data_IF_581584340594
#
_entry.id   IF_581584340594
#
_cell.length_a   1.000
_cell.length_b   1.000
_cell.length_c   1.000
_cell.angle_alpha   90.00
_cell.angle_beta   90.00
_cell.angle_gamma   90.00
#
_symmetry.space_group_name_H-M   'P 1'
#
loop_
_entity.id
_entity.type
_entity.pdbx_description
1 polymer ?
#
# COMPACT_ATOMS: atom_id res chain seq x y z
N UNK A 1 29.79 -18.50 -24.96
CA UNK A 1 29.13 -17.98 -26.12
C UNK A 1 27.35 -17.98 -25.77
N UNK A 2 26.85 -19.01 -25.01
CA UNK A 2 25.44 -19.21 -24.77
C UNK A 2 25.06 -18.36 -23.78
N UNK A 3 26.06 -17.88 -22.76
CA UNK A 3 25.66 -17.32 -21.56
C UNK A 3 25.46 -15.77 -21.63
N UNK A 4 26.50 -14.81 -22.70
CA UNK A 4 25.73 -13.86 -23.15
C UNK A 4 24.98 -13.31 -23.80
N UNK A 5 23.75 -14.34 -24.93
CA UNK A 5 23.50 -14.40 -25.29
C UNK A 5 21.95 -14.65 -24.71
N UNK A 6 22.06 -15.02 -23.76
CA UNK A 6 20.85 -15.78 -22.61
C UNK A 6 20.58 -14.57 -21.79
N UNK A 7 22.00 -13.98 -21.62
CA UNK A 7 22.23 -12.58 -20.62
C UNK A 7 21.65 -11.65 -21.13
N UNK A 8 22.02 -11.52 -22.51
CA UNK A 8 21.11 -10.40 -23.62
C UNK A 8 19.89 -10.65 -23.50
N UNK A 9 19.31 -11.45 -23.94
CA UNK A 9 17.96 -11.84 -24.27
C UNK A 9 16.85 -11.73 -23.28
N UNK A 10 17.30 -12.33 -21.59
CA UNK A 10 16.91 -11.82 -20.72
C UNK A 10 16.64 -10.47 -20.07
N UNK A 11 18.01 -9.48 -20.31
CA UNK A 11 18.01 -8.01 -20.25
C UNK A 11 16.72 -7.46 -21.18
N UNK A 12 16.68 -7.78 -22.12
CA UNK A 12 15.59 -7.35 -23.45
C UNK A 12 14.61 -8.29 -23.37
N UNK A 13 13.85 -8.85 -22.73
CA UNK A 13 12.93 -9.21 -22.61
C UNK A 13 12.04 -9.62 -20.83
N UNK A 14 13.32 -9.27 -19.83
CA UNK A 14 12.76 -9.02 -18.67
C UNK A 14 11.73 -7.96 -18.26
N UNK A 15 10.61 -8.52 -17.90
CA UNK A 15 9.86 -7.43 -17.57
C UNK A 15 10.19 -6.60 -16.15
N UNK A 16 10.03 -5.63 -15.86
CA UNK A 16 10.72 -3.73 -15.26
C UNK A 16 9.63 -4.85 -13.74
N UNK A 17 10.21 -4.92 -12.60
CA UNK A 17 9.60 -5.15 -11.54
C UNK A 17 9.84 -3.88 -10.66
N UNK A 18 8.25 -3.43 -9.93
CA UNK A 18 8.18 -2.74 -8.78
C UNK A 18 7.75 -2.98 -8.12
N UNK A 19 8.04 -2.37 -6.77
CA UNK A 19 7.91 -3.13 -5.50
C UNK A 19 6.87 -1.73 -4.97
N UNK A 20 5.73 -2.13 -3.81
CA UNK A 20 5.14 -1.31 -3.46
C UNK A 20 5.00 -1.72 -1.95
N UNK A 21 5.12 -0.93 -1.07
CA UNK A 21 5.03 -0.81 0.07
C UNK A 21 3.54 -0.61 0.75
N UNK A 22 2.73 -1.17 1.36
CA UNK A 22 1.32 -0.79 1.57
C UNK A 22 1.38 -0.77 3.47
N UNK A 23 1.10 0.15 4.04
CA UNK A 23 0.80 0.96 5.07
C UNK A 23 -0.05 1.40 5.58
N UNK A 24 -0.11 1.88 6.76
CA UNK A 24 -1.27 1.79 7.53
C UNK A 24 -1.68 0.96 8.71
N UNK A 25 -2.69 1.81 9.59
CA UNK A 25 -2.93 1.52 11.09
C UNK A 25 -3.54 0.24 11.10
N UNK A 26 -3.78 -0.51 12.06
CA UNK A 26 -4.17 -1.64 12.01
C UNK A 26 -5.86 -1.68 11.76
N UNK A 27 -6.25 -3.21 11.43
CA UNK A 27 -7.72 -2.41 10.79
C UNK A 27 -8.31 -1.40 9.43
N UNK A 28 -6.63 -0.91 9.13
CA UNK A 28 -7.39 -0.40 8.32
C UNK A 28 -7.90 -0.60 6.81
N UNK A 29 -7.34 -2.00 6.48
CA UNK A 29 -8.21 -3.17 5.51
C UNK A 29 -6.79 -3.19 4.35
N UNK A 30 -5.42 -2.85 4.42
CA UNK A 30 -4.43 -3.08 4.13
C UNK A 30 -4.33 -4.56 2.96
N UNK A 31 -4.80 -5.88 3.93
CA UNK A 31 -4.74 -6.91 3.45
C UNK A 31 -5.99 -7.14 2.09
N UNK A 32 -6.99 -6.80 2.93
CA UNK A 32 -8.59 -6.95 1.63
C UNK A 32 -8.09 -5.94 0.43
N UNK A 33 -7.40 -4.83 0.88
CA UNK A 33 -6.92 -4.47 -0.56
C UNK A 33 -6.12 -4.79 -1.31
N UNK A 34 -5.18 -5.34 -0.97
CA UNK A 34 -4.58 -6.15 -1.72
C UNK A 34 -4.74 -7.29 -2.70
N UNK A 35 -5.62 -8.30 -1.90
CA UNK A 35 -6.72 -8.83 -2.00
C UNK A 35 -7.47 -8.56 -3.12
N UNK A 36 -8.25 -7.70 -3.25
CA UNK A 36 -9.12 -6.84 -4.38
C UNK A 36 -8.40 -6.73 -5.76
N UNK A 37 -7.05 -5.94 -5.15
CA UNK A 37 -6.53 -5.63 -6.48
C UNK A 37 -6.21 -6.96 -7.03
N UNK A 38 -5.61 -8.39 -6.29
CA UNK A 38 -5.55 -9.29 -7.39
C UNK A 38 -6.33 -9.87 -7.79
N UNK A 39 -7.94 -10.01 -7.10
CA UNK A 39 -8.92 -10.55 -8.33
C UNK A 39 -9.03 -9.46 -9.23
N UNK A 40 -8.88 -8.12 -9.63
CA UNK A 40 -8.98 -7.10 -10.32
C UNK A 40 -7.75 -7.63 -11.70
N UNK A 41 -7.05 -7.58 -11.42
CA UNK A 41 -5.91 -7.67 -12.63
C UNK A 41 -5.48 -9.01 -12.54
N UNK A 42 -5.30 -10.17 -11.53
CA UNK A 42 -5.20 -11.39 -11.80
C UNK A 42 -6.19 -12.10 -11.87
N UNK A 43 -6.68 -12.98 -13.06
CA UNK A 43 -7.61 -13.72 -13.14
C UNK A 43 -8.25 -14.50 -12.51
N UNK A 44 -7.78 -14.34 -10.79
CA UNK A 44 -7.67 -15.35 -10.00
C UNK A 44 -9.10 -14.82 -8.89
N UNK A 45 -9.80 -15.78 -8.12
CA UNK A 45 -10.76 -15.30 -7.08
C UNK A 45 -9.60 -15.04 -6.05
N UNK A 46 -9.67 -13.74 -5.59
CA UNK A 46 -8.68 -13.04 -4.42
C UNK A 46 -9.45 -13.78 -3.09
N UNK A 47 -8.51 -13.76 -1.88
CA UNK A 47 -9.05 -14.90 -0.75
C UNK A 47 -10.67 -13.86 -0.37
N UNK A 48 -11.59 -14.70 0.07
CA UNK A 48 -12.58 -14.35 0.50
C UNK A 48 -12.39 -13.71 1.75
N UNK A 49 -13.60 -12.70 1.84
CA UNK A 49 -13.10 -12.05 3.02
C UNK A 49 -12.79 -12.21 4.29
N UNK A 50 -13.91 -13.55 5.00
CA UNK A 50 -14.28 -14.31 5.97
C UNK A 50 -12.91 -14.91 6.34
N UNK A 51 -11.41 -15.06 5.62
CA UNK A 51 -10.69 -15.98 5.52
C UNK A 51 -9.43 -14.53 6.02
N UNK A 52 -9.83 -13.76 5.86
CA UNK A 52 -8.85 -12.06 5.86
C UNK A 52 -8.98 -12.32 7.48
N UNK A 53 -7.18 -12.97 8.17
CA UNK A 53 -6.74 -12.92 9.15
C UNK A 53 -5.56 -11.14 9.48
N UNK A 54 -5.43 -10.55 10.43
CA UNK A 54 -5.04 -9.93 10.46
C UNK A 54 -3.55 -10.19 10.19
N UNK A 55 -2.42 -9.63 9.79
CA UNK A 55 -1.28 -9.79 9.05
C UNK A 55 -0.20 -9.81 9.77
N UNK A 56 0.53 -10.74 10.46
CA UNK A 56 1.79 -10.40 11.09
C UNK A 56 2.79 -10.83 10.44
N UNK A 57 3.65 -9.55 10.60
CA UNK A 57 4.90 -9.13 9.69
C UNK A 57 4.94 -8.97 8.10
N UNK A 58 5.07 -9.67 7.42
CA UNK A 58 5.00 -9.47 5.95
C UNK A 58 4.08 -10.38 5.42
N UNK A 59 2.85 -9.75 4.53
CA UNK A 59 2.21 -10.36 3.20
C UNK A 59 2.77 -10.25 2.09
N UNK A 60 3.11 -11.10 0.51
CA UNK A 60 3.72 -10.34 -0.38
C UNK A 60 2.25 -11.14 -1.17
N UNK A 61 1.88 -9.80 -1.77
CA UNK A 61 1.35 -10.19 -3.26
C UNK A 61 2.25 -10.04 -4.78
N UNK A 62 1.68 -10.27 -5.48
CA UNK A 62 2.36 -10.09 -6.57
C UNK A 62 1.26 -10.13 -8.31
N UNK A 63 1.47 -9.29 -8.65
CA UNK A 63 0.20 -8.81 -10.05
C UNK A 63 1.24 -8.52 -10.69
N UNK A 64 0.97 -9.73 -12.04
CA UNK A 64 1.46 -9.72 -13.53
C UNK A 64 1.06 -9.20 -14.55
N UNK A 65 1.26 -7.79 -15.23
CA UNK A 65 0.69 -7.16 -16.44
C UNK A 65 1.77 -7.19 -17.62
N UNK A 66 1.05 -6.96 -18.32
CA UNK A 66 2.15 -6.95 -20.20
C UNK A 66 3.49 -7.29 -20.04
N UNK A 67 3.92 -6.17 -19.55
CA UNK A 67 4.80 -5.59 -19.29
C UNK A 67 5.69 -4.94 -18.21
N UNK A 68 5.10 -5.27 -16.68
CA UNK A 68 5.09 -4.86 -15.94
C UNK A 68 5.05 -6.12 -14.82
N UNK A 69 5.47 -6.04 -13.66
CA UNK A 69 5.59 -7.35 -12.47
C UNK A 69 5.46 -6.24 -11.61
N UNK A 70 3.89 -5.95 -10.34
CA UNK A 70 4.10 -5.70 -9.27
C UNK A 70 4.38 -6.64 -8.27
N UNK A 71 5.49 -6.47 -7.36
CA UNK A 71 5.33 -6.71 -5.90
C UNK A 71 5.19 -5.86 -4.83
N UNK A 72 3.81 -6.53 -4.01
CA UNK A 72 3.41 -5.66 -2.88
C UNK A 72 3.78 -6.10 -1.73
N UNK A 73 3.78 -5.63 -1.09
CA UNK A 73 4.12 -5.49 0.46
C UNK A 73 3.39 -5.43 1.33
N UNK A 74 2.63 -6.29 1.90
CA UNK A 74 1.40 -5.91 2.76
C UNK A 74 1.94 -6.34 4.34
N UNK A 75 2.13 -4.99 5.45
CA UNK A 75 2.54 -5.11 6.38
C UNK A 75 1.73 -5.07 7.50
N UNK A 76 1.84 -5.63 8.21
CA UNK A 76 1.28 -5.60 9.95
C UNK A 76 1.65 -4.02 10.64
N UNK A 77 -0.11 -3.59 10.54
CA UNK A 77 -0.45 -2.32 10.79
C UNK A 77 -0.43 -2.32 12.53
N UNK A 78 -0.14 -3.35 13.13
CA UNK A 78 -0.48 -3.33 14.74
C UNK A 78 0.85 -2.47 15.23
N UNK A 79 0.53 -1.61 16.73
CA UNK A 79 1.59 -0.64 16.78
C UNK A 79 3.28 -1.62 17.09
N UNK A 80 2.85 -2.68 17.72
CA UNK A 80 4.57 -3.70 17.84
C UNK A 80 4.90 -4.60 17.18
N UNK A 81 4.24 -4.44 15.88
CA UNK A 81 4.73 -5.05 14.44
C UNK A 81 5.52 -3.73 13.40
N UNK A 82 5.08 -2.10 13.97
CA UNK A 82 5.14 -1.48 13.06
C UNK A 82 6.95 -1.08 12.84
N UNK A 83 7.72 -1.61 13.59
CA UNK A 83 8.88 -1.92 13.81
C UNK A 83 10.24 -2.50 12.47
N UNK A 84 9.39 -3.73 11.96
CA UNK A 84 9.48 -3.96 10.60
C UNK A 84 9.23 -3.47 9.18
N UNK A 85 8.74 -2.15 9.15
CA UNK A 85 8.58 -1.36 7.98
C UNK A 85 9.69 -0.69 7.85
N UNK A 86 10.49 -0.35 8.21
CA UNK A 86 11.85 0.13 7.96
C UNK A 86 12.86 -0.83 7.06
N UNK A 87 12.23 -2.23 7.18
CA UNK A 87 13.15 -3.02 6.53
C UNK A 87 12.79 -3.39 5.35
N UNK A 88 11.81 -2.53 4.50
CA UNK A 88 11.77 -2.54 3.22
C UNK A 88 11.05 -1.45 2.92
N UNK A 89 12.05 -0.36 3.53
CA UNK A 89 12.07 1.25 2.70
C UNK A 89 12.72 1.10 1.94
N UNK A 90 13.83 0.98 2.04
CA UNK A 90 14.95 1.17 0.72
C UNK A 90 14.89 0.34 -0.54
N UNK A 91 13.77 -1.04 -0.57
CA UNK A 91 13.58 -1.37 -1.63
C UNK A 91 12.72 -1.28 -2.10
N UNK A 92 11.90 -0.27 -1.41
CA UNK A 92 10.21 0.21 -1.72
C UNK A 92 10.47 1.18 -3.29
N UNK A 93 9.42 0.73 -4.65
CA UNK A 93 9.71 2.22 -5.47
C UNK A 93 8.24 3.02 -5.15
N UNK A 94 7.17 2.99 -4.29
CA UNK A 94 6.01 3.82 -4.18
C UNK A 94 5.66 3.53 -2.76
N UNK A 95 4.74 3.92 -2.41
CA UNK A 95 3.90 3.69 -0.58
C UNK A 95 2.17 3.83 -1.48
N UNK A 96 1.73 2.70 -0.80
CA UNK A 96 0.27 3.28 -0.29
C UNK A 96 -0.04 3.27 0.78
N UNK A 97 -0.70 4.54 1.51
CA UNK A 97 -0.77 4.29 3.11
C UNK A 97 -2.82 4.16 3.19
N UNK A 98 -3.19 3.24 3.45
CA UNK A 98 -4.45 2.88 3.54
C UNK A 98 -5.08 3.45 4.82
N UNK A 99 -6.14 4.76 5.42
CA UNK A 99 -6.62 4.27 6.15
C UNK A 99 -8.16 3.96 6.23
N UNK A 100 -8.60 3.98 7.58
CA UNK A 100 -9.94 3.85 7.63
C UNK A 100 -10.66 4.91 7.54
N UNK A 101 -11.13 5.60 6.99
CA UNK A 101 -12.33 6.84 6.70
C UNK A 101 -12.85 6.35 7.74
N UNK A 102 -13.84 5.53 8.01
CA UNK A 102 -15.10 5.48 9.00
C UNK A 102 -14.80 5.21 10.08
N UNK A 103 -13.56 5.19 10.93
CA UNK A 103 -12.63 5.32 11.94
C UNK A 103 -12.22 6.54 12.31
N UNK A 104 -12.97 7.72 12.24
CA UNK A 104 -11.92 9.45 13.03
C UNK A 104 -11.20 8.84 14.12
N UNK A 105 -11.98 8.25 14.79
CA UNK A 105 -10.67 7.24 16.56
C UNK A 105 -9.42 7.32 15.97
N UNK A 106 -8.91 7.10 14.75
CA UNK A 106 -7.68 6.10 14.78
C UNK A 106 -6.92 6.95 13.44
N UNK A 107 -7.57 8.22 13.28
CA UNK A 107 -6.87 9.09 12.42
C UNK A 107 -5.67 9.66 13.04
N UNK A 108 -5.41 9.93 14.08
CA UNK A 108 -4.46 10.41 14.55
C UNK A 108 -3.17 9.67 15.05
N UNK A 109 -3.54 8.29 15.34
CA UNK A 109 -2.65 7.13 15.29
C UNK A 109 -2.10 6.83 13.51
N UNK A 110 -2.95 7.19 12.39
CA UNK A 110 -3.08 6.74 11.38
C UNK A 110 -1.76 8.36 11.10
N UNK A 111 -2.15 9.35 11.08
CA UNK A 111 -1.01 10.66 11.14
C UNK A 111 0.32 10.70 11.29
N UNK A 112 0.48 10.15 13.01
CA UNK A 112 1.28 10.21 13.63
C UNK A 112 2.28 9.13 12.96
N UNK A 113 1.78 7.81 12.58
CA UNK A 113 2.49 6.66 11.73
C UNK A 113 2.60 7.44 10.35
N UNK A 114 2.42 7.90 9.58
CA UNK A 114 2.38 8.30 8.32
C UNK A 114 3.77 9.39 8.38
N UNK A 115 3.61 10.14 9.63
CA UNK A 115 4.77 11.47 9.45
C UNK A 115 5.95 10.74 9.94
N UNK A 116 5.93 9.25 10.36
CA UNK A 116 7.09 8.74 10.62
C UNK A 116 7.71 8.12 9.10
N UNK A 117 6.88 7.45 8.54
CA UNK A 117 6.74 7.06 7.46
C UNK A 117 7.79 8.25 6.10
N UNK A 118 7.17 9.15 6.25
CA UNK A 118 7.51 10.23 5.12
C UNK A 118 8.31 10.66 5.77
N UNK A 119 9.08 11.05 6.70
CA UNK A 119 10.67 11.27 7.34
C UNK A 119 11.65 10.52 6.80
N UNK A 120 10.88 9.26 6.87
CA UNK A 120 12.13 8.42 6.51
C UNK A 120 13.36 8.40 5.22
N UNK A 121 14.45 8.73 5.31
CA UNK A 121 15.33 9.01 4.19
C UNK A 121 15.21 7.90 3.23
N UNK A 122 15.13 6.85 3.04
CA UNK A 122 14.79 5.99 1.86
C UNK A 122 13.15 6.19 1.21
N UNK A 123 12.52 6.89 1.73
CA UNK A 123 11.16 7.18 1.50
C UNK A 123 11.00 8.38 0.90
N UNK A 124 11.93 9.59 0.71
CA UNK A 124 12.01 11.05 0.29
C UNK A 124 11.79 10.87 -1.25
N UNK A 125 11.84 9.80 -2.11
CA UNK A 125 11.79 9.76 -3.75
C UNK A 125 10.69 9.17 -3.84
N UNK A 126 9.82 8.40 -3.06
CA UNK A 126 8.81 7.45 -3.18
C UNK A 126 7.69 7.98 -3.48
N UNK A 127 6.71 8.16 -4.31
CA UNK A 127 5.67 8.49 -4.33
C UNK A 127 4.71 7.80 -3.49
N UNK A 128 3.44 9.12 -3.21
CA UNK A 128 2.72 8.43 -1.95
C UNK A 128 1.10 8.52 -2.52
N UNK A 129 0.71 7.16 -2.50
CA UNK A 129 -0.90 7.34 -2.56
C UNK A 129 -1.80 7.00 -1.17
N UNK A 130 -2.41 7.83 -1.02
CA UNK A 130 -3.37 7.61 -0.03
C UNK A 130 -4.93 7.25 -0.11
N UNK A 131 -5.23 5.89 0.51
CA UNK A 131 -6.18 5.07 0.07
C UNK A 131 -7.34 5.48 0.79
N UNK A 132 -8.19 6.11 1.22
CA UNK A 132 -9.15 6.43 2.26
C UNK A 132 -10.49 5.18 1.58
N UNK A 133 -9.75 4.35 2.72
CA UNK A 133 -10.66 3.02 2.50
C UNK A 133 -12.00 2.93 3.08
N UNK A 134 -13.53 1.96 3.02
CA UNK A 134 -14.24 1.35 3.54
C UNK A 134 -15.34 3.01 3.85
N UNK A 135 -15.63 3.59 2.60
CA UNK A 135 -16.26 4.60 1.93
C UNK A 135 -17.68 3.95 1.43
N UNK A 136 -17.87 2.30 1.73
CA UNK A 136 -19.23 1.72 1.57
C UNK A 136 -20.07 1.90 3.21
N UNK A 137 -19.09 2.62 4.11
CA UNK A 137 -19.60 2.48 5.35
C UNK A 137 -20.46 4.06 5.71
N UNK A 138 -21.50 4.47 6.28
CA UNK A 138 -22.05 5.52 6.61
C UNK A 138 -21.70 6.94 7.41
N UNK A 139 -20.40 6.33 8.05
CA UNK A 139 -19.45 6.76 9.16
C UNK A 139 -18.31 7.50 8.11
N UNK A 140 -18.12 6.85 7.03
CA UNK A 140 -16.50 7.26 6.70
C UNK A 140 -17.07 9.13 6.11
N UNK A 141 -15.61 9.55 6.24
CA UNK A 141 -15.22 11.19 5.94
C UNK A 141 -15.19 10.99 4.37
N UNK A 142 -15.22 12.16 4.02
CA UNK A 142 -14.98 12.66 2.66
C UNK A 142 -13.18 13.04 2.53
N UNK A 143 -12.78 12.67 1.29
CA UNK A 143 -11.28 13.91 0.82
C UNK A 143 -11.30 14.73 1.70
N UNK A 144 -11.98 15.76 1.51
CA UNK A 144 -11.67 17.00 1.98
C UNK A 144 -11.36 17.24 3.74
N UNK A 145 -12.17 16.10 4.42
CA UNK A 145 -12.26 15.89 5.41
C UNK A 145 -11.25 14.83 6.25
N UNK A 146 -10.80 14.38 5.58
CA UNK A 146 -9.90 13.48 5.79
C UNK A 146 -8.45 14.16 5.82
N UNK A 147 -8.30 15.01 4.44
CA UNK A 147 -6.72 16.20 4.04
C UNK A 147 -7.45 17.37 5.69
N UNK A 148 -7.99 17.59 5.82
CA UNK A 148 -8.31 18.24 6.96
C UNK A 148 -7.85 17.77 8.75
N UNK A 149 -7.66 16.53 8.41
CA UNK A 149 -7.58 15.66 9.90
C UNK A 149 -5.72 15.50 9.66
N UNK A 150 -5.30 14.68 8.51
CA UNK A 150 -4.10 14.76 8.13
C UNK A 150 -3.06 15.59 8.28
N UNK A 151 -3.74 16.71 7.83
CA UNK A 151 -2.84 17.94 7.12
C UNK A 151 -1.28 17.58 6.52
N UNK A 152 -2.03 16.74 4.92
CA UNK A 152 -0.47 16.28 4.35
C UNK A 152 0.07 17.32 3.58
N UNK A 153 -0.58 18.25 3.87
CA UNK A 153 0.44 19.58 2.98
C UNK A 153 1.44 19.83 3.89
N UNK A 154 1.22 19.80 5.42
CA UNK A 154 2.12 20.55 6.06
C UNK A 154 2.79 18.90 6.79
N UNK A 155 3.24 17.88 6.83
CA UNK A 155 3.57 16.75 6.71
C UNK A 155 4.66 16.67 5.20
N UNK A 156 4.39 16.89 4.37
CA UNK A 156 5.43 16.67 3.26
C UNK A 156 5.00 17.70 1.88
N UNK A 157 5.75 18.36 1.47
CA UNK A 157 5.97 18.83 -0.37
C UNK A 157 5.45 17.75 -1.33
N UNK A 158 5.79 16.79 -1.06
CA UNK A 158 5.63 15.71 -2.21
C UNK A 158 4.29 15.55 -2.83
N UNK A 159 4.54 15.02 -4.00
CA UNK A 159 3.19 15.18 -4.88
C UNK A 159 2.77 13.72 -4.11
N UNK A 160 1.33 13.55 -3.72
CA UNK A 160 0.43 12.61 -3.66
C UNK A 160 -0.78 12.60 -4.36
N UNK A 161 -1.57 11.14 -4.49
CA UNK A 161 -2.86 10.64 -5.43
C UNK A 161 -3.06 10.29 -3.83
N UNK A 162 -4.99 11.20 -3.59
CA UNK A 162 -5.80 10.44 -3.23
C UNK A 162 -6.75 9.27 -3.45
N UNK A 163 -7.35 8.27 -3.07
CA UNK A 163 -8.29 7.65 -3.80
C UNK A 163 -9.18 7.14 -2.96
N UNK A 164 -10.38 7.39 -2.67
CA UNK A 164 -11.36 7.39 -2.04
C UNK A 164 -12.01 5.78 -2.29
N UNK A 165 -12.19 4.38 -1.54
CA UNK A 165 -12.85 3.48 -2.16
C UNK A 165 -13.09 2.44 -1.39
N UNK A 166 -13.70 1.42 -1.58
CA UNK A 166 -13.90 0.61 -0.80
C UNK A 166 -13.28 -0.78 -1.33
N UNK A 167 -11.99 -1.21 0.03
CA UNK A 167 -11.65 -2.50 -0.76
C UNK A 167 -13.14 -3.75 -0.98
N UNK A 168 -14.15 -3.53 0.07
CA UNK A 168 -15.13 -4.76 0.31
C UNK A 168 -15.54 -4.85 -0.94
N UNK A 169 -16.21 -4.27 -1.78
CA UNK A 169 -17.04 -3.91 -3.09
C UNK A 169 -16.40 -3.87 -4.38
N UNK A 170 -15.28 -2.42 -4.08
CA UNK A 170 -14.33 -2.33 -5.10
C UNK A 170 -14.47 -0.61 -5.95
#
# INVERSE_FOLDING_TARGET
>A
MFSLFYGLWKHVFAKTEFRVIILGVHKAGKTTFLEKLKSIYSKGEGLPHDRIVPTVGLNIGRIEDTNVKLVFWDLGGQLGLRTIWEKYYDEAHAIVYVIDSASTSTFEDAKSALEKVLRHEDLQEAPLLIFANKQDLAAAVTEEELDRHLHLKELDERPYMFVAGSAYDG
#
